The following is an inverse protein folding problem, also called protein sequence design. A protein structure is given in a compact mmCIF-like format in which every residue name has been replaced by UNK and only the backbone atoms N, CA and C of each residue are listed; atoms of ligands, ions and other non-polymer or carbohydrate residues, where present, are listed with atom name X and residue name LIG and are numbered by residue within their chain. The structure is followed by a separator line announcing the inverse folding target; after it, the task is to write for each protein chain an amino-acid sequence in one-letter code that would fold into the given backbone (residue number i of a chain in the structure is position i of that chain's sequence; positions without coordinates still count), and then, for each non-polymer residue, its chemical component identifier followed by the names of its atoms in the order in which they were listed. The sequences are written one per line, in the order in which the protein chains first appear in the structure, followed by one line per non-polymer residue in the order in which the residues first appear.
data_IF_801186911419
#
_entry.id   IF_801186911419
#
_cell.length_a   1.000
_cell.length_b   1.000
_cell.length_c   1.000
_cell.angle_alpha   90.00
_cell.angle_beta   90.00
_cell.angle_gamma   90.00
#
_symmetry.space_group_name_H-M   'P 1'
#
loop_
_entity.id
_entity.type
_entity.pdbx_description
1 polymer ?
#
# COMPACT_ATOMS: atom_id res chain seq x y z
N UNK A 1 31.56 3.04 42.28
CA UNK A 1 30.75 3.45 41.86
C UNK A 1 29.50 3.31 42.68
N UNK A 2 28.24 4.68 42.52
CA UNK A 2 27.77 5.13 43.29
C UNK A 2 26.20 4.65 42.59
N UNK A 3 25.31 3.71 43.92
CA UNK A 3 23.68 3.22 43.81
C UNK A 3 23.17 3.86 42.70
N UNK A 4 23.31 5.57 43.36
CA UNK A 4 22.18 6.48 42.17
C UNK A 4 22.44 6.74 40.71
N UNK A 5 24.08 6.46 40.16
CA UNK A 5 24.60 6.10 39.50
C UNK A 5 24.12 4.99 38.36
N UNK A 6 23.80 3.79 38.88
CA UNK A 6 23.15 2.62 38.44
C UNK A 6 21.61 2.85 38.06
N UNK A 7 21.06 3.38 39.09
CA UNK A 7 20.02 3.52 39.09
C UNK A 7 19.51 4.72 37.67
N UNK A 8 19.95 5.58 37.52
CA UNK A 8 20.22 6.60 36.14
C UNK A 8 20.38 6.13 34.75
N UNK A 9 21.34 5.05 34.76
CA UNK A 9 21.42 4.39 33.87
C UNK A 9 20.32 3.34 33.32
N UNK A 10 20.00 2.76 34.53
CA UNK A 10 19.02 1.73 33.92
C UNK A 10 17.49 2.08 33.22
N UNK A 11 17.20 3.49 34.13
CA UNK A 11 16.31 4.39 33.52
C UNK A 11 16.23 4.77 32.14
N UNK A 12 17.64 5.50 31.75
CA UNK A 12 17.97 5.76 30.36
C UNK A 12 17.72 4.74 29.87
N UNK A 13 18.24 3.62 29.76
CA UNK A 13 18.19 2.48 29.35
C UNK A 13 17.18 2.03 28.62
N UNK A 14 16.13 1.65 30.09
CA UNK A 14 14.75 1.26 29.22
C UNK A 14 13.73 2.21 28.48
N UNK A 15 14.40 3.44 28.83
CA UNK A 15 13.45 4.61 27.92
C UNK A 15 14.15 4.81 26.45
N UNK A 16 14.68 4.73 26.31
CA UNK A 16 15.30 4.27 24.78
C UNK A 16 15.03 3.30 24.02
N UNK A 17 15.25 2.28 24.65
CA UNK A 17 14.01 0.54 24.44
C UNK A 17 12.98 0.90 23.92
N UNK A 18 11.98 1.44 24.92
CA UNK A 18 10.48 2.04 24.77
C UNK A 18 10.42 2.69 23.87
N UNK A 19 11.37 3.70 23.36
CA UNK A 19 11.16 4.75 22.42
C UNK A 19 11.51 4.01 21.39
N UNK A 20 12.32 2.89 21.06
CA UNK A 20 12.73 2.39 19.56
C UNK A 20 11.57 1.00 19.48
N UNK A 21 10.91 0.59 20.24
CA UNK A 21 9.84 -0.90 20.10
C UNK A 21 8.95 0.36 19.62
N UNK A 22 8.47 1.47 20.21
CA UNK A 22 7.19 2.29 19.72
C UNK A 22 7.68 2.51 18.52
N UNK A 23 8.98 3.05 17.96
CA UNK A 23 9.10 3.32 16.62
C UNK A 23 8.65 2.16 15.38
N UNK A 24 9.34 1.08 15.80
CA UNK A 24 9.68 -0.06 15.36
C UNK A 24 7.77 -0.44 14.73
N UNK A 25 7.10 -0.39 16.41
CA UNK A 25 5.58 -0.73 16.30
C UNK A 25 4.82 0.13 15.25
N UNK A 26 5.12 1.75 14.76
CA UNK A 26 4.66 2.50 14.09
C UNK A 26 4.63 2.52 12.38
N UNK A 27 5.95 1.79 12.60
CA UNK A 27 6.66 1.59 10.91
C UNK A 27 5.87 0.03 10.75
N UNK A 28 5.61 -0.89 11.71
CA UNK A 28 5.40 -1.87 11.20
C UNK A 28 3.96 -2.37 10.65
N UNK A 29 3.08 -1.01 11.19
CA UNK A 29 1.93 -0.94 11.29
C UNK A 29 1.64 0.34 9.97
N UNK A 30 2.36 1.25 9.82
CA UNK A 30 2.54 1.89 8.88
C UNK A 30 2.42 1.02 7.61
N UNK A 31 3.46 0.63 7.37
CA UNK A 31 3.96 -0.82 6.71
C UNK A 31 2.78 -1.97 6.05
N UNK A 32 1.83 -1.99 6.92
CA UNK A 32 1.07 -3.06 7.21
C UNK A 32 -0.10 -2.04 6.24
N UNK A 33 -0.47 -1.04 6.80
CA UNK A 33 -1.86 -0.10 6.54
C UNK A 33 -1.44 0.01 4.49
N UNK A 34 -0.28 -0.07 4.27
CA UNK A 34 0.09 0.70 2.98
C UNK A 34 -0.55 -0.59 2.12
N UNK A 35 0.64 -1.91 2.60
CA UNK A 35 0.16 -2.57 1.84
C UNK A 35 -0.47 -3.57 2.03
N UNK A 36 -1.77 -3.42 2.64
CA UNK A 36 -3.01 -4.15 2.31
C UNK A 36 -3.46 -3.83 1.45
N UNK A 37 -4.17 -2.82 1.13
CA UNK A 37 -4.74 -2.29 0.12
C UNK A 37 -4.58 -3.23 -1.48
N UNK A 38 -3.07 -2.24 -2.17
CA UNK A 38 -2.61 -3.60 -3.08
C UNK A 38 -3.23 -4.52 -3.51
N UNK A 39 -2.26 -5.51 -2.37
CA UNK A 39 -2.83 -7.02 -2.08
C UNK A 39 -4.32 -7.05 -2.20
N UNK A 40 -5.29 -7.25 -1.69
CA UNK A 40 -6.47 -7.31 -1.60
C UNK A 40 -7.24 -7.00 -3.43
N UNK A 41 -6.88 -5.86 -3.41
CA UNK A 41 -7.31 -4.98 -4.90
C UNK A 41 -7.16 -6.38 -5.96
N UNK A 42 -5.58 -6.73 -5.87
CA UNK A 42 -5.06 -7.73 -6.78
C UNK A 42 -5.73 -9.01 -6.39
N UNK A 43 -5.94 -9.49 -5.33
CA UNK A 43 -6.95 -11.00 -4.98
C UNK A 43 -7.94 -10.77 -5.32
N UNK A 44 -8.99 -9.20 -5.57
CA UNK A 44 -10.15 -9.24 -6.03
C UNK A 44 -10.77 -8.78 -7.14
N UNK A 45 -9.94 -8.36 -7.78
CA UNK A 45 -9.73 -7.83 -9.46
C UNK A 45 -8.83 -8.79 -10.58
N UNK A 46 -7.88 -9.10 -9.88
CA UNK A 46 -6.54 -9.79 -10.31
C UNK A 46 -5.52 -8.58 -11.06
N UNK A 47 -6.09 -7.39 -10.97
CA UNK A 47 -5.62 -6.29 -11.26
C UNK A 47 -5.08 -5.41 -10.47
N UNK A 48 -3.83 -4.32 -10.91
CA UNK A 48 -3.72 -3.03 -10.52
C UNK A 48 -4.00 -1.75 -11.13
N UNK A 49 -5.15 -0.96 -10.04
CA UNK A 49 -5.81 -0.42 -10.72
C UNK A 49 -5.02 1.56 -10.74
N UNK A 50 -5.09 2.24 -11.38
CA UNK A 50 -4.44 3.85 -11.72
C UNK A 50 -3.78 4.14 -10.36
N UNK A 51 -4.64 4.22 -9.61
CA UNK A 51 -4.31 5.26 -7.78
C UNK A 51 -3.45 4.27 -7.47
N UNK A 52 -3.07 2.99 -7.31
CA UNK A 52 -1.85 2.79 -7.03
C UNK A 52 -0.53 2.57 -7.88
N UNK A 53 -0.39 2.81 -8.90
CA UNK A 53 0.20 3.22 -9.86
C UNK A 53 0.97 4.61 -9.85
N UNK A 54 -0.27 5.64 -9.59
CA UNK A 54 0.00 7.08 -9.15
C UNK A 54 0.60 7.19 -8.04
N UNK A 55 0.54 6.31 -7.04
CA UNK A 55 0.71 6.28 -5.69
C UNK A 55 2.11 6.07 -5.37
N UNK A 56 2.66 4.72 -6.26
CA UNK A 56 3.98 4.50 -6.26
C UNK A 56 4.89 5.62 -7.30
N UNK A 57 4.25 6.23 -8.02
CA UNK A 57 4.50 7.40 -8.99
C UNK A 57 5.16 8.74 -7.63
N UNK A 58 4.08 8.65 -6.95
CA UNK A 58 4.64 9.80 -5.88
C UNK A 58 5.22 9.42 -5.02
N UNK A 59 5.09 8.11 -4.23
CA UNK A 59 6.26 7.84 -3.69
C UNK A 59 7.37 7.99 -4.07
N UNK A 60 7.85 7.65 -5.18
CA UNK A 60 9.23 7.98 -6.22
C UNK A 60 9.30 9.22 -5.98
N UNK A 61 8.82 10.25 -6.35
CA UNK A 61 8.78 11.32 -6.85
C UNK A 61 9.55 12.04 -4.86
N UNK A 62 8.62 11.64 -3.72
CA UNK A 62 8.68 12.45 -2.73
C UNK A 62 10.07 12.05 -2.01
N UNK A 63 10.55 10.48 -2.49
CA UNK A 63 11.84 9.95 -2.11
C UNK A 63 12.95 10.82 -3.20
N UNK A 64 12.76 11.06 -4.24
CA UNK A 64 13.89 11.68 -5.25
C UNK A 64 14.16 13.38 -4.42
N UNK A 65 12.80 14.21 -3.98
CA UNK A 65 13.39 14.88 -3.52
C UNK A 65 13.89 14.91 -2.18
N UNK A 66 13.74 14.02 -1.18
CA UNK A 66 14.56 13.86 -0.02
C UNK A 66 15.68 13.50 -0.16
N UNK A 67 16.04 12.48 -1.40
CA UNK A 67 17.55 12.15 -2.02
C UNK A 67 17.83 13.59 -2.46
N UNK A 68 17.46 14.63 -2.72
CA UNK A 68 18.00 15.94 -3.16
C UNK A 68 18.48 16.76 -2.36
N UNK A 69 17.81 16.58 -1.05
CA UNK A 69 17.85 17.44 0.20
C UNK A 69 19.42 16.50 1.36
N UNK A 70 19.21 15.57 1.29
CA UNK A 70 20.19 14.72 1.62
C UNK A 70 21.38 14.85 1.35
N UNK A 71 22.75 14.85 2.62
CA UNK A 71 24.56 15.33 2.05
C UNK A 71 24.60 14.21 2.07
N UNK A 72 24.74 12.95 1.36
CA UNK A 72 24.81 11.68 1.49
C UNK A 72 25.92 11.97 0.05
N UNK A 73 27.14 10.81 -0.16
CA UNK A 73 28.24 10.81 -1.08
C UNK A 73 27.69 10.41 -2.48
N UNK A 74 28.11 11.31 -3.22
CA UNK A 74 27.54 12.07 -4.69
C UNK A 74 27.10 10.38 -5.02
N UNK A 75 28.13 9.14 -5.67
CA UNK A 75 27.75 8.58 -6.16
C UNK A 75 26.48 7.72 -5.79
N UNK A 76 25.85 7.03 -4.69
CA UNK A 76 24.64 6.35 -4.06
C UNK A 76 24.04 7.60 -4.08
N UNK A 77 23.79 8.20 -4.23
CA UNK A 77 23.03 9.75 -4.64
C UNK A 77 22.63 9.64 -5.76
N UNK A 78 23.20 9.44 -6.85
CA UNK A 78 23.05 9.58 -8.40
C UNK A 78 22.61 8.18 -8.89
N UNK A 79 22.67 6.92 -8.14
CA UNK A 79 22.01 5.87 -8.44
C UNK A 79 20.75 5.93 -8.04
N UNK A 80 20.37 6.26 -6.87
CA UNK A 80 19.07 6.41 -5.96
C UNK A 80 18.07 7.37 -6.95
N UNK A 81 18.70 8.25 -7.31
CA UNK A 81 17.94 9.53 -7.98
C UNK A 81 17.65 9.53 -9.02
N UNK A 82 18.55 8.27 -9.87
CA UNK A 82 18.31 7.94 -10.97
C UNK A 82 17.15 6.73 -11.74
N UNK A 83 17.04 5.62 -10.14
CA UNK A 83 15.99 4.58 -10.08
C UNK A 83 14.88 5.40 -9.84
N UNK A 84 14.71 6.43 -9.05
CA UNK A 84 13.23 6.84 -8.55
C UNK A 84 12.80 8.45 -10.14
N UNK A 85 13.58 8.69 -10.80
CA UNK A 85 12.81 8.82 -11.53
C UNK A 85 12.21 7.99 -12.87
N UNK A 86 12.83 6.87 -12.47
CA UNK A 86 12.32 5.86 -13.98
C UNK A 86 10.60 6.10 -14.10
N UNK A 87 9.84 6.30 -12.68
CA UNK A 87 8.29 6.33 -12.77
C UNK A 87 8.29 8.01 -13.46
N UNK A 88 8.64 8.44 -13.65
CA UNK A 88 8.51 9.98 -14.07
C UNK A 88 8.62 9.90 -15.57
N UNK A 89 9.77 9.24 -15.68
CA UNK A 89 10.46 8.87 -17.67
C UNK A 89 8.97 7.97 -18.00
N UNK A 90 8.82 6.69 -17.77
CA UNK A 90 7.81 6.35 -18.12
C UNK A 90 6.41 6.91 -18.40
N UNK A 91 6.22 8.00 -17.48
CA UNK A 91 5.13 9.02 -17.85
C UNK A 91 5.24 9.94 -18.93
N UNK A 92 6.73 10.42 -18.50
CA UNK A 92 6.64 11.45 -19.79
C UNK A 92 6.70 10.36 -20.78
N UNK A 93 7.24 9.34 -21.11
CA UNK A 93 7.46 8.91 -22.39
C UNK A 93 5.81 8.59 -22.74
N UNK A 94 5.17 8.02 -22.04
CA UNK A 94 3.98 7.72 -22.64
C UNK A 94 3.08 8.83 -23.36
N UNK A 95 3.34 10.09 -22.63
CA UNK A 95 2.67 10.96 -22.75
C UNK A 95 3.67 11.66 -24.14
N UNK A 96 4.64 11.73 -24.16
CA UNK A 96 4.95 11.75 -25.64
C UNK A 96 5.17 11.05 -26.57
N UNK A 97 4.99 9.90 -26.63
CA UNK A 97 5.11 8.99 -27.86
C UNK A 97 3.49 8.70 -28.14
N UNK A 98 2.36 9.10 -27.92
CA UNK A 98 1.31 8.61 -28.08
C UNK A 98 0.57 9.00 -28.94
N UNK A 99 1.63 9.12 -29.97
CA UNK A 99 1.09 9.57 -31.97
C UNK A 99 1.46 8.18 -32.62
N UNK A 100 0.75 7.10 -33.15
CA UNK A 100 0.42 7.06 -34.56
C UNK A 100 0.91 5.54 -34.30
N UNK A 101 0.00 4.63 -35.20
CA UNK A 101 -0.44 2.98 -34.90
C UNK A 101 0.87 2.67 -35.68
N UNK A 102 1.50 2.11 -35.31
CA UNK A 102 2.67 0.61 -35.81
C UNK A 102 2.35 -0.85 -34.46
N UNK A 103 2.06 -1.63 -35.52
CA UNK A 103 1.90 -3.05 -35.03
C UNK A 103 3.17 -3.28 -34.10
N UNK A 104 4.05 -2.93 -34.13
CA UNK A 104 5.57 -3.01 -33.34
C UNK A 104 4.95 -2.23 -32.04
N UNK A 105 4.75 -0.84 -31.70
CA UNK A 105 4.07 -0.27 -30.80
C UNK A 105 3.15 -0.21 -29.67
N UNK A 106 2.54 -1.51 -30.38
CA UNK A 106 1.04 -2.26 -29.78
C UNK A 106 1.65 -3.50 -29.27
N UNK A 107 2.32 -4.31 -29.88
CA UNK A 107 3.20 -5.10 -29.55
C UNK A 107 4.49 -4.81 -28.25
N UNK A 108 5.58 -3.53 -28.54
CA UNK A 108 5.78 -3.01 -27.79
C UNK A 108 4.98 -2.70 -25.97
N UNK A 109 3.79 -1.80 -25.95
CA UNK A 109 3.04 -2.00 -25.01
C UNK A 109 2.55 -2.91 -24.46
N UNK A 110 2.09 -4.06 -25.04
CA UNK A 110 1.93 -5.36 -24.31
C UNK A 110 2.74 -6.28 -23.96
N UNK A 111 4.19 -5.86 -24.60
CA UNK A 111 5.29 -6.68 -23.61
C UNK A 111 5.68 -5.56 -22.85
N UNK A 112 5.26 -4.14 -22.65
CA UNK A 112 5.65 -2.98 -21.52
C UNK A 112 4.95 -3.24 -20.34
N UNK A 113 3.62 -3.64 -20.99
CA UNK A 113 2.84 -3.96 -19.68
C UNK A 113 3.14 -5.71 -19.16
N UNK A 114 3.25 -6.34 -19.94
CA UNK A 114 4.19 -7.56 -19.40
C UNK A 114 5.02 -7.36 -18.46
N UNK A 115 6.28 -6.87 -19.05
CA UNK A 115 6.96 -6.50 -18.34
C UNK A 115 7.37 -5.19 -17.22
N UNK A 116 6.25 -4.48 -16.86
CA UNK A 116 5.71 -3.63 -16.28
C UNK A 116 5.06 -4.54 -14.82
N UNK A 117 4.44 -5.45 -15.67
CA UNK A 117 3.31 -6.52 -14.35
C UNK A 117 4.55 -7.10 -13.87
N UNK A 118 5.88 -7.82 -14.71
CA UNK A 118 7.20 -9.10 -14.21
C UNK A 118 7.67 -8.54 -13.02
N UNK A 119 7.69 -6.71 -13.66
CA UNK A 119 9.39 -6.37 -13.14
C UNK A 119 8.44 -5.13 -12.27
N UNK A 120 7.20 -4.47 -12.08
CA UNK A 120 6.44 -4.33 -11.73
C UNK A 120 5.87 -4.50 -10.40
N UNK A 121 5.61 -5.47 -10.03
CA UNK A 121 5.08 -6.49 -8.86
C UNK A 121 6.67 -6.66 -7.75
N UNK A 122 7.78 -7.29 -8.33
CA UNK A 122 8.49 -7.45 -7.57
C UNK A 122 9.39 -6.44 -7.36
N UNK A 123 9.42 -5.03 -8.59
CA UNK A 123 9.75 -3.94 -7.83
C UNK A 123 8.82 -3.30 -7.00
N UNK A 124 7.88 -2.91 -7.36
CA UNK A 124 7.26 -2.48 -6.17
C UNK A 124 7.09 -2.50 -4.67
N UNK A 125 6.97 -4.24 -4.76
CA UNK A 125 7.01 -4.87 -3.44
C UNK A 125 8.75 -4.66 -3.17
N UNK A 126 9.84 -4.57 -4.17
CA UNK A 126 11.12 -4.19 -3.75
C UNK A 126 11.17 -2.80 -2.96
N UNK A 127 10.92 -1.64 -4.04
CA UNK A 127 10.49 -0.22 -3.63
C UNK A 127 10.05 -0.16 -2.44
N UNK A 128 8.95 -0.62 -2.07
CA UNK A 128 7.97 -0.72 -0.98
C UNK A 128 8.86 -0.85 0.42
N UNK A 129 9.85 -2.23 0.19
CA UNK A 129 10.87 -2.73 1.41
C UNK A 129 11.77 -1.64 1.71
N UNK A 130 12.22 -1.57 0.31
CA UNK A 130 13.09 -0.32 0.39
C UNK A 130 12.75 1.62 0.64
N UNK A 131 12.08 1.68 0.42
CA UNK A 131 11.60 2.75 0.87
C UNK A 131 10.90 3.04 2.35
N UNK A 132 10.66 1.59 2.79
CA UNK A 132 10.20 1.92 4.35
C UNK A 132 11.55 0.98 5.18
N UNK A 133 12.68 0.58 4.47
CA UNK A 133 13.58 0.31 4.82
C UNK A 133 15.09 1.56 5.26
N UNK A 134 15.12 2.76 4.93
CA UNK A 134 15.97 3.85 5.23
C UNK A 134 15.70 3.89 6.91
N UNK A 135 14.70 3.77 7.64
CA UNK A 135 14.92 4.93 8.52
C UNK A 135 15.31 3.33 9.62
N UNK A 136 15.53 2.32 9.57
CA UNK A 136 16.50 1.25 10.12
C UNK A 136 17.65 0.92 10.04
N UNK A 137 18.58 2.16 9.19
CA UNK A 137 19.91 2.41 8.93
C UNK A 137 20.72 1.96 10.51
N UNK A 138 21.93 0.96 10.40
CA UNK A 138 22.68 -0.03 11.30
C UNK A 138 22.29 -0.25 12.43
N UNK A 139 21.35 -0.05 12.91
CA UNK A 139 21.20 0.26 15.28
C UNK A 139 20.30 -1.11 15.24
N UNK A 140 19.21 -1.42 14.44
CA UNK A 140 18.40 -2.48 14.34
C UNK A 140 18.80 -3.96 14.39
N UNK A 141 18.48 -4.90 15.16
CA UNK A 141 18.78 -6.10 15.01
C UNK A 141 18.31 -6.68 13.73
N UNK A 142 19.17 -7.29 13.22
CA UNK A 142 18.44 -7.98 11.99
C UNK A 142 17.44 -8.80 12.30
N UNK A 143 17.00 -9.88 13.83
CA UNK A 143 15.67 -10.71 13.85
C UNK A 143 14.39 -9.94 14.05
N UNK A 144 14.93 -8.44 14.63
CA UNK A 144 13.62 -7.09 14.30
C UNK A 144 13.16 -7.03 13.12
N UNK A 145 14.04 -7.18 12.19
CA UNK A 145 13.77 -6.39 10.32
C UNK A 145 13.01 -7.84 10.09
N UNK A 146 14.05 -8.89 10.47
CA UNK A 146 12.79 -10.44 10.16
C UNK A 146 11.72 -10.28 10.86
N UNK A 147 11.16 -9.98 11.39
CA UNK A 147 10.00 -10.43 11.89
C UNK A 147 9.00 -9.20 11.72
N UNK A 148 9.68 -7.64 11.64
CA UNK A 148 8.32 -6.49 10.86
C UNK A 148 8.16 -7.38 9.39
N UNK A 149 9.30 -7.93 8.42
CA UNK A 149 9.16 -8.21 7.35
C UNK A 149 8.06 -9.25 7.11
N UNK A 150 8.13 -10.53 7.94
CA UNK A 150 7.18 -11.50 8.35
C UNK A 150 5.61 -11.16 8.63
N UNK A 151 5.71 -9.85 9.49
CA UNK A 151 4.02 -9.70 9.62
C UNK A 151 3.77 -8.94 8.42
N UNK A 152 4.19 -7.75 8.07
CA UNK A 152 3.81 -7.01 6.71
C UNK A 152 3.59 -7.88 5.53
N UNK A 153 4.37 -9.07 5.17
CA UNK A 153 3.81 -10.05 4.38
C UNK A 153 3.12 -11.04 4.37
N UNK A 154 2.71 -11.36 5.87
CA UNK A 154 2.04 -12.12 6.44
C UNK A 154 0.42 -11.21 5.76
N UNK A 155 0.39 -10.30 6.93
CA UNK A 155 -0.99 -8.85 6.44
C UNK A 155 -1.24 -9.00 5.14
N UNK A 156 -0.03 -8.68 4.09
CA UNK A 156 -0.16 -8.64 2.26
C UNK A 156 -0.90 -10.24 2.00
N UNK A 157 -0.41 -11.03 2.40
CA UNK A 157 -0.79 -12.48 2.11
C UNK A 157 -2.19 -12.59 2.78
N UNK A 158 -2.67 -12.38 4.02
CA UNK A 158 -4.06 -12.93 4.19
C UNK A 158 -5.26 -11.57 3.41
N UNK A 159 -4.32 -10.18 2.94
CA UNK A 159 -5.27 -9.49 2.26
C UNK A 159 -5.76 -9.83 0.59
N UNK A 160 -4.76 -10.34 0.08
CA UNK A 160 -4.60 -10.85 -0.93
C UNK A 160 -6.13 -12.27 -0.93
N UNK A 161 -5.42 -13.40 0.24
CA UNK A 161 -6.44 -14.19 0.35
C UNK A 161 -7.70 -13.81 0.85
N UNK A 162 -7.93 -12.33 1.75
CA UNK A 162 -9.56 -11.94 1.72
C UNK A 162 -9.76 -11.73 0.30
N UNK A 163 -9.17 -11.05 -0.97
CA UNK A 163 -9.57 -10.32 -1.81
C UNK A 163 -10.11 -11.43 -3.24
N UNK A 164 -9.12 -12.74 -2.74
CA UNK A 164 -10.07 -13.96 -3.66
C UNK A 164 -11.26 -14.57 -2.69
N UNK A 165 -11.71 -14.09 -1.93
CA UNK A 165 -12.79 -14.80 -1.05
C UNK A 165 -13.71 -14.03 -0.85
N UNK A 166 -14.13 -12.34 -1.99
CA UNK A 166 -14.58 -11.43 -1.61
C UNK A 166 -16.09 -11.54 -0.86
N UNK A 167 -16.85 -12.43 -2.49
CA UNK A 167 -17.91 -13.34 -2.09
C UNK A 167 -18.41 -13.34 -0.37
N UNK A 168 -17.70 -13.97 0.33
CA UNK A 168 -17.93 -13.96 1.73
C UNK A 168 -18.16 -13.35 2.50
N UNK A 169 -17.82 -12.32 2.10
CA UNK A 169 -17.85 -10.62 3.44
C UNK A 169 -18.26 -9.60 2.76
N UNK A 170 -18.28 -9.53 1.43
CA UNK A 170 -18.59 -8.44 0.62
C UNK A 170 -19.79 -9.08 -0.71
N UNK A 171 -20.62 -7.47 -0.48
CA UNK A 171 -21.07 -7.48 -1.71
C UNK A 171 -21.04 -6.64 -2.75
N UNK A 172 -21.86 -6.79 -4.11
CA UNK A 172 -21.45 -5.91 -5.14
C UNK A 172 -21.82 -4.00 -4.51
N UNK A 173 -23.40 -4.16 -3.39
CA UNK A 173 -23.40 -2.62 -2.90
C UNK A 173 -22.12 -2.09 -2.51
N UNK A 174 -21.31 -2.90 -1.33
CA UNK A 174 -20.04 -2.81 -0.73
C UNK A 174 -19.13 -1.80 -1.47
N UNK A 175 -19.05 -2.49 -2.67
CA UNK A 175 -18.04 -1.79 -3.91
C UNK A 175 -18.25 -0.56 -4.25
N UNK A 176 -19.70 -0.64 -4.75
CA UNK A 176 -20.43 0.40 -5.29
C UNK A 176 -19.96 1.73 -4.33
N UNK A 177 -20.69 1.90 -3.08
CA UNK A 177 -20.86 2.54 -1.85
C UNK A 177 -19.95 3.19 -1.92
N UNK A 178 -18.56 2.42 -1.83
CA UNK A 178 -17.18 2.65 -1.65
C UNK A 178 -16.65 3.40 -2.87
N UNK A 179 -17.32 3.91 -3.87
CA UNK A 179 -16.47 3.97 -5.20
C UNK A 179 -16.08 3.50 -6.17
N UNK A 180 -15.74 2.36 -6.13
CA UNK A 180 -15.26 1.28 -6.61
C UNK A 180 -16.17 0.51 -7.61
N UNK A 181 -15.78 0.15 -9.04
CA UNK A 181 -16.16 -0.51 -9.56
C UNK A 181 -16.63 -2.60 -8.83
N UNK A 182 -17.73 -2.45 -9.19
CA UNK A 182 -17.81 -4.10 -8.41
C UNK A 182 -16.75 -5.72 -9.37
N UNK A 183 -16.16 -6.53 -8.39
CA UNK A 183 -15.89 -7.11 -9.46
C UNK A 183 -16.72 -7.89 -9.67
N UNK A 184 -16.38 -8.80 -11.18
CA UNK A 184 -16.75 -9.35 -11.90
C UNK A 184 -17.72 -10.70 -11.09
N UNK A 185 -17.23 -10.91 -10.55
CA UNK A 185 -17.88 -12.23 -9.90
C UNK A 185 -18.60 -12.19 -8.94
N UNK A 186 -19.22 -10.99 -7.53
CA UNK A 186 -19.71 -10.39 -6.59
C UNK A 186 -20.93 -10.82 -6.54
N UNK A 187 -21.62 -11.15 -4.99
CA UNK A 187 -22.72 -11.43 -4.73
C UNK A 187 -23.56 -10.21 -3.95
N UNK A 188 -24.50 -10.20 -5.35
CA UNK A 188 -25.99 -9.44 -5.04
C UNK A 188 -26.21 -8.98 -3.88
N UNK A 189 -27.04 -7.92 -2.99
CA UNK A 189 -27.55 -7.28 -2.16
C UNK A 189 -28.88 -8.26 -1.94
N UNK A 190 -29.11 -8.72 -1.13
CA UNK A 190 -30.94 -9.18 -1.09
C UNK A 190 -31.23 -8.01 -0.40
N UNK A 191 -32.57 -8.20 -1.58
CA UNK A 191 -33.66 -7.44 -1.44
C UNK A 191 -34.32 -7.01 -0.17
N UNK A 192 -34.16 -6.36 0.58
CA UNK A 192 -34.94 -6.03 1.62
C UNK A 192 -36.35 -6.29 1.12
N UNK A 193 -37.29 -7.35 1.62
CA UNK A 193 -38.55 -6.76 1.53
C UNK A 193 -39.14 -5.93 2.04
N UNK A 194 -40.14 -4.72 1.71
CA UNK A 194 -40.58 -4.06 2.58
C UNK A 194 -41.43 -4.82 3.49
N UNK A 195 -41.20 -4.30 4.79
CA UNK A 195 -42.20 -4.17 5.64
C UNK A 195 -43.57 -4.16 5.74
N UNK A 196 -44.60 -4.70 5.69
CA UNK A 196 -45.86 -4.12 5.83
C UNK A 196 -45.91 -2.99 6.29
N UNK A 197 -46.08 -1.45 5.58
CA UNK A 197 -46.43 -0.52 6.19
C UNK A 197 -47.15 -0.23 7.37
N UNK A 198 -46.91 -0.04 8.14
CA UNK A 198 -47.61 0.34 9.73
C UNK A 198 -49.11 0.50 9.45
N UNK A 199 -50.31 -0.10 9.76
CA UNK A 199 -51.23 0.46 9.52
C UNK A 199 -52.07 1.34 9.73
N UNK A 200 -52.43 3.15 9.30
CA UNK A 200 -52.46 3.48 9.73
C UNK A 200 -53.87 3.75 11.19
N UNK A 201 -53.54 4.31 12.21
CA UNK A 201 -54.46 3.87 12.87
C UNK A 201 -55.74 5.10 13.05
N UNK A 202 -56.20 4.44 13.51
CA UNK A 202 -58.29 5.73 12.79
C UNK A 202 -58.04 6.75 13.97
N UNK A 203 -57.70 8.04 13.51
CA UNK A 203 -57.80 8.94 13.91
C UNK A 203 -59.48 9.11 14.58
N UNK A 204 -59.97 8.50 15.69
CA UNK A 204 -61.36 8.92 16.44
C UNK A 204 -61.21 11.05 16.04
N UNK A 205 -62.43 11.34 15.65
CA UNK A 205 -62.76 12.83 15.64
C UNK A 205 -63.58 12.61 16.24
N UNK A 206 -63.13 13.58 18.07
CA UNK A 206 -64.15 13.51 18.42
C UNK A 206 -65.19 14.57 18.00
N UNK A 207 -66.50 14.31 17.82
CA UNK A 207 -67.26 16.00 17.75
C UNK A 207 -67.47 16.15 19.05
#
# INVERSE_FOLDING_TARGET
MNDRTRRRREHREASTSRRQDGRVGVAMVGMAVVAWWPAFTLGAWGDLFFDQLLAVWAAATAAFVFVLVERRPVGARLLRAFLLLLPSVWLALMFFINDEEEDLFVFLIDLGAILAVLIGLPFTLWLLVRIVWPEFGDETRVSTKWLIALVVVGVAVASFLLGLNHKAFLTCEDFTESGNSAPLDCTPEPEETPDPAPTPTPTTSAE
#
